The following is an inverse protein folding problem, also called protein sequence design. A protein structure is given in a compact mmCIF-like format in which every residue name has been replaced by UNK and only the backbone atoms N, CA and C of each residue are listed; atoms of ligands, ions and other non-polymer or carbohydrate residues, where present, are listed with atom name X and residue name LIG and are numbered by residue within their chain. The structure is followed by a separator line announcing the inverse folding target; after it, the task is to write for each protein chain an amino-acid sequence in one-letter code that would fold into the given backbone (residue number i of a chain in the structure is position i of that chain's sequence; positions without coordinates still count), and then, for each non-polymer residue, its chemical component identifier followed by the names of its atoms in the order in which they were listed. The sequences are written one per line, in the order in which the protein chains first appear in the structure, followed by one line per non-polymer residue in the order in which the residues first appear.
data_IF_067607565198
#
_entry.id   IF_067607565198
#
_cell.length_a   1.000
_cell.length_b   1.000
_cell.length_c   1.000
_cell.angle_alpha   90.00
_cell.angle_beta   90.00
_cell.angle_gamma   90.00
#
_symmetry.space_group_name_H-M   'P 1'
#
loop_
_entity.id
_entity.type
_entity.pdbx_description
1 polymer ?
#
# COMPACT_ATOMS: atom_id res chain seq x y z
N UNK A 1 14.41 59.94 29.99
CA UNK A 1 13.99 60.62 28.79
C UNK A 1 13.53 60.06 27.63
N UNK A 2 12.73 60.77 27.16
CA UNK A 2 12.20 59.95 26.11
C UNK A 2 12.71 60.63 24.64
N UNK A 3 12.26 60.48 23.54
CA UNK A 3 12.76 59.62 22.94
C UNK A 3 13.60 59.53 21.89
N UNK A 4 13.86 59.09 20.26
CA UNK A 4 13.81 59.49 19.14
C UNK A 4 13.75 57.90 18.06
N UNK A 5 12.63 57.35 17.34
CA UNK A 5 12.08 56.75 16.44
C UNK A 5 13.00 57.35 15.13
N UNK A 6 13.65 56.67 13.84
CA UNK A 6 14.32 57.48 12.68
C UNK A 6 13.57 56.58 11.36
N UNK A 7 12.49 56.68 10.95
CA UNK A 7 12.02 56.26 9.53
C UNK A 7 12.83 56.99 8.42
N UNK A 8 12.71 55.92 7.57
CA UNK A 8 12.76 56.17 6.15
C UNK A 8 13.79 56.75 5.69
N UNK A 9 13.93 55.98 4.29
CA UNK A 9 14.66 56.61 2.96
C UNK A 9 16.16 56.13 2.75
N UNK A 10 16.42 55.57 1.61
CA UNK A 10 16.70 56.19 0.22
C UNK A 10 17.29 55.09 -0.84
N UNK A 11 16.47 54.62 -2.01
CA UNK A 11 16.73 54.42 -2.91
C UNK A 11 18.19 54.13 -3.69
N UNK A 12 18.77 53.09 -4.41
CA UNK A 12 19.50 53.43 -5.56
C UNK A 12 19.95 52.14 -6.13
N UNK A 13 19.63 52.24 -7.31
CA UNK A 13 19.81 51.24 -8.81
C UNK A 13 21.19 51.43 -9.00
N UNK A 14 22.10 50.11 -9.06
CA UNK A 14 22.85 49.82 -10.11
C UNK A 14 23.33 48.77 -10.94
N UNK A 15 23.11 49.00 -12.35
CA UNK A 15 23.48 47.82 -13.59
C UNK A 15 25.23 47.94 -13.29
N UNK A 16 25.16 46.66 -13.99
CA UNK A 16 26.37 45.85 -14.64
C UNK A 16 27.47 45.26 -13.91
N UNK A 17 28.14 44.34 -14.38
CA UNK A 17 28.34 43.90 -15.83
C UNK A 17 29.32 42.87 -15.82
N UNK A 18 28.89 41.38 -16.47
CA UNK A 18 29.92 40.41 -17.11
C UNK A 18 31.25 40.32 -16.63
N UNK A 19 31.30 38.88 -16.08
CA UNK A 19 32.57 38.30 -16.44
C UNK A 19 32.43 37.20 -16.82
N UNK A 20 32.75 37.05 -18.47
CA UNK A 20 32.85 35.51 -18.98
C UNK A 20 34.11 34.93 -19.20
N UNK A 21 34.68 34.21 -18.36
CA UNK A 21 35.89 33.37 -19.07
C UNK A 21 35.81 32.22 -19.86
N UNK A 22 36.87 33.05 -21.12
CA UNK A 22 36.90 32.08 -21.97
C UNK A 22 37.84 31.37 -21.06
N UNK A 23 37.80 30.10 -21.89
CA UNK A 23 38.60 28.54 -22.18
C UNK A 23 38.83 28.37 -23.25
N UNK A 24 39.66 28.66 -24.18
CA UNK A 24 39.79 27.85 -25.49
C UNK A 24 41.25 26.64 -25.20
N UNK A 25 40.94 25.96 -25.66
CA UNK A 25 42.23 24.84 -26.05
C UNK A 25 42.24 23.96 -25.72
N UNK A 26 41.38 22.61 -26.28
CA UNK A 26 42.85 21.91 -27.11
C UNK A 26 41.65 20.29 -28.18
N UNK A 27 41.11 20.67 -29.07
CA UNK A 27 40.79 20.13 -30.32
C UNK A 27 41.31 18.62 -28.96
N UNK A 28 40.04 17.31 -29.52
CA UNK A 28 39.98 16.21 -30.10
C UNK A 28 38.01 15.72 -30.08
N UNK A 29 38.29 15.45 -31.58
CA UNK A 29 36.40 14.72 -31.42
C UNK A 29 36.54 13.70 -30.88
N UNK A 30 34.82 13.99 -29.82
CA UNK A 30 34.87 12.73 -29.72
C UNK A 30 32.78 13.13 -29.46
N UNK A 31 31.74 12.83 -30.13
CA UNK A 31 30.42 12.94 -30.02
C UNK A 31 30.21 12.15 -28.81
N UNK A 32 30.48 12.86 -27.53
CA UNK A 32 29.41 12.65 -26.48
C UNK A 32 28.38 13.40 -25.62
N UNK A 33 27.23 13.80 -26.40
CA UNK A 33 26.14 14.36 -25.57
C UNK A 33 26.04 13.86 -24.20
N UNK A 34 26.56 14.68 -23.00
CA UNK A 34 26.50 14.60 -21.78
C UNK A 34 24.42 14.90 -21.88
N UNK A 35 23.48 14.38 -22.27
CA UNK A 35 22.10 14.40 -21.78
C UNK A 35 22.12 14.50 -19.99
N UNK A 36 21.68 15.24 -19.90
CA UNK A 36 21.63 15.89 -18.45
C UNK A 36 20.54 14.47 -17.91
N UNK A 37 20.69 13.47 -17.01
CA UNK A 37 19.74 12.57 -16.67
C UNK A 37 18.56 13.38 -16.33
N UNK A 38 17.39 12.85 -16.93
CA UNK A 38 16.05 13.20 -17.43
C UNK A 38 15.43 12.97 -15.63
N UNK A 39 15.19 14.64 -15.09
CA UNK A 39 14.59 14.10 -13.31
C UNK A 39 13.48 13.10 -13.41
N UNK A 40 14.15 11.88 -12.31
CA UNK A 40 13.32 10.93 -11.98
C UNK A 40 11.46 10.99 -11.97
N UNK A 41 10.52 10.54 -12.68
CA UNK A 41 9.38 10.81 -12.40
C UNK A 41 8.88 10.73 -11.15
N UNK A 42 7.86 11.40 -10.49
CA UNK A 42 7.75 11.04 -9.11
C UNK A 42 5.96 11.26 -9.12
N UNK A 43 5.22 10.83 -8.01
CA UNK A 43 4.16 11.17 -7.64
C UNK A 43 3.70 11.43 -5.95
N UNK A 44 2.48 12.02 -5.90
CA UNK A 44 2.07 12.89 -5.03
C UNK A 44 1.14 11.53 -3.93
N UNK A 45 2.24 11.10 -2.80
CA UNK A 45 1.36 10.41 -1.78
C UNK A 45 0.71 10.97 -0.42
N UNK A 46 -0.70 10.84 -0.18
CA UNK A 46 -1.01 11.95 1.02
C UNK A 46 -1.85 10.88 1.61
N UNK A 47 -1.60 10.95 3.24
CA UNK A 47 -2.40 10.38 4.30
C UNK A 47 -2.31 10.95 5.27
N UNK A 48 -2.76 9.82 6.39
CA UNK A 48 -2.71 10.29 8.22
C UNK A 48 -1.64 9.11 8.59
N UNK A 49 -0.74 9.65 9.48
CA UNK A 49 -0.13 9.03 10.29
C UNK A 49 -0.47 9.22 11.88
N UNK A 50 -1.17 8.14 12.40
CA UNK A 50 -1.30 8.06 14.04
C UNK A 50 -1.23 7.12 14.83
N UNK A 51 -1.34 7.19 15.90
CA UNK A 51 -1.95 5.88 17.02
C UNK A 51 -2.45 6.17 18.15
N UNK A 52 -3.41 6.64 17.81
CA UNK A 52 -4.17 7.39 19.01
C UNK A 52 -4.07 9.31 19.08
N UNK A 53 -2.86 9.02 18.60
CA UNK A 53 -3.02 10.61 18.55
C UNK A 53 -1.54 11.03 16.91
N UNK A 54 -1.35 12.16 16.69
CA UNK A 54 -0.58 12.13 15.26
C UNK A 54 0.28 12.31 15.60
N UNK A 55 1.54 11.07 14.77
CA UNK A 55 2.11 10.53 14.90
C UNK A 55 3.26 11.64 14.54
N UNK A 56 4.33 11.90 15.49
CA UNK A 56 5.69 12.89 15.38
C UNK A 56 6.34 11.88 14.56
N UNK A 57 6.97 12.40 13.73
CA UNK A 57 8.21 12.08 12.76
C UNK A 57 8.32 12.38 11.37
N UNK A 58 9.20 11.65 10.49
CA UNK A 58 8.97 11.67 9.34
C UNK A 58 8.39 10.13 8.34
N UNK A 59 8.00 10.67 7.24
CA UNK A 59 7.87 9.42 6.39
C UNK A 59 8.54 9.31 4.99
N UNK A 60 8.35 8.39 4.65
CA UNK A 60 9.38 7.87 3.48
C UNK A 60 8.24 6.68 2.66
N UNK A 61 8.91 6.93 1.51
CA UNK A 61 7.77 6.06 0.76
C UNK A 61 8.80 4.99 -0.53
N UNK A 62 8.77 3.80 -0.81
CA UNK A 62 9.67 3.32 -1.36
C UNK A 62 8.67 2.21 -2.77
N UNK A 63 8.75 2.73 -3.96
CA UNK A 63 8.54 2.33 -5.28
C UNK A 63 8.49 0.77 -5.34
N UNK A 64 7.54 -0.02 -6.57
CA UNK A 64 8.53 -1.27 -6.72
C UNK A 64 9.46 -1.57 -7.15
N UNK A 65 10.15 -0.74 -7.21
CA UNK A 65 11.64 -1.32 -7.62
C UNK A 65 12.54 -0.59 -6.67
N UNK A 66 12.30 -0.75 -5.27
CA UNK A 66 12.91 0.09 -4.17
C UNK A 66 13.58 1.00 -4.11
N UNK A 67 13.18 1.96 -4.97
CA UNK A 67 13.39 3.26 -4.95
C UNK A 67 12.54 4.01 -4.23
N UNK A 68 13.53 5.32 -3.54
CA UNK A 68 12.78 5.60 -1.92
C UNK A 68 12.41 7.29 -2.12
N UNK A 69 11.91 7.92 -1.60
CA UNK A 69 11.53 9.57 -1.54
C UNK A 69 12.55 9.95 -0.61
N UNK A 70 12.83 11.28 -0.97
CA UNK A 70 13.34 11.82 0.57
C UNK A 70 12.58 11.72 1.72
N UNK A 71 13.04 11.68 2.97
CA UNK A 71 12.17 11.81 4.07
C UNK A 71 11.92 13.50 4.49
N UNK A 72 10.05 13.07 4.98
CA UNK A 72 9.11 14.38 4.54
C UNK A 72 8.93 14.00 6.64
N UNK A 73 8.45 15.13 6.69
CA UNK A 73 8.18 16.13 8.13
C UNK A 73 6.63 15.49 8.36
N UNK A 74 6.21 14.69 8.99
CA UNK A 74 3.95 14.85 9.23
C UNK A 74 4.32 15.93 9.98
N UNK A 75 3.28 16.63 9.53
CA UNK A 75 2.34 17.89 10.12
C UNK A 75 1.93 17.35 11.57
N UNK A 76 1.77 18.17 12.36
CA UNK A 76 1.25 18.23 13.40
C UNK A 76 0.02 17.89 13.85
N UNK A 77 -0.77 17.87 13.01
CA UNK A 77 -2.22 16.90 12.81
C UNK A 77 -2.35 15.80 12.42
N UNK A 78 -0.93 14.95 12.22
CA UNK A 78 -0.44 13.74 11.88
C UNK A 78 -0.35 13.46 10.03
N UNK A 79 -1.46 14.65 9.30
CA UNK A 79 -1.07 14.56 8.12
C UNK A 79 -0.25 14.31 7.38
N UNK A 80 0.15 13.96 5.93
CA UNK A 80 1.58 14.17 5.21
C UNK A 80 1.19 14.08 3.69
N UNK A 81 2.40 14.83 3.09
CA UNK A 81 2.44 14.86 1.67
C UNK A 81 3.71 14.48 0.93
N UNK A 82 3.94 13.28 0.33
CA UNK A 82 5.23 12.55 0.20
C UNK A 82 5.48 12.56 -1.43
N UNK A 83 6.58 13.29 -2.39
CA UNK A 83 6.66 12.83 -3.51
C UNK A 83 7.90 11.70 -3.87
N UNK A 84 6.78 10.85 -4.10
CA UNK A 84 7.06 9.40 -4.12
C UNK A 84 7.72 9.58 -5.35
N UNK A 85 8.91 8.42 -5.95
CA UNK A 85 9.35 7.84 -7.18
C UNK A 85 7.84 6.49 -7.62
N UNK A 86 7.58 7.49 -9.26
CA UNK A 86 6.88 6.95 -9.83
C UNK A 86 6.39 5.45 -9.99
N UNK A 87 5.47 4.16 -9.65
CA UNK A 87 4.83 3.10 -10.16
C UNK A 87 5.34 2.15 -8.77
N UNK A 88 4.26 2.05 -8.02
CA UNK A 88 3.02 1.04 -7.18
C UNK A 88 3.63 -0.70 -7.50
N UNK A 89 3.19 -1.31 -6.44
CA UNK A 89 3.16 -0.82 -5.15
C UNK A 89 3.83 -0.26 -4.72
N UNK A 90 3.47 0.45 -3.43
CA UNK A 90 4.48 0.85 -2.28
C UNK A 90 4.33 0.93 -0.89
N UNK A 91 5.26 0.76 -0.24
CA UNK A 91 5.62 0.40 1.02
C UNK A 91 6.42 1.32 1.91
N UNK A 92 4.79 2.15 2.46
CA UNK A 92 5.40 3.43 2.84
C UNK A 92 5.68 3.10 4.56
N UNK A 93 6.99 4.05 5.15
CA UNK A 93 7.42 4.08 6.64
C UNK A 93 7.31 5.22 6.84
N UNK A 94 6.39 5.24 8.23
CA UNK A 94 6.80 6.27 9.33
C UNK A 94 7.49 6.20 10.27
N UNK A 95 8.61 6.72 10.41
CA UNK A 95 9.50 6.65 11.91
C UNK A 95 9.66 8.01 12.91
N UNK A 96 10.19 7.37 14.01
CA UNK A 96 10.77 9.07 14.49
C UNK A 96 12.13 8.50 15.18
N UNK A 97 12.57 9.84 15.12
CA UNK A 97 14.35 10.05 15.62
C UNK A 97 15.12 9.30 16.88
N UNK A 98 13.69 8.92 17.75
CA UNK A 98 14.24 8.10 18.63
C UNK A 98 14.84 6.70 18.37
N UNK A 99 15.46 6.15 19.72
CA UNK A 99 16.51 4.81 20.28
C UNK A 99 16.05 3.94 21.09
N UNK A 100 16.13 3.00 21.13
CA UNK A 100 15.69 2.47 22.49
C UNK A 100 13.91 1.79 22.23
N UNK A 101 14.05 1.60 23.70
CA UNK A 101 12.10 1.44 23.41
C UNK A 101 11.40 2.41 23.17
N UNK A 102 11.61 3.74 23.07
CA UNK A 102 11.10 5.08 22.43
C UNK A 102 10.82 4.85 20.88
N UNK A 103 11.78 4.40 20.13
CA UNK A 103 11.90 3.80 18.57
C UNK A 103 10.18 2.98 18.08
N UNK A 104 9.90 4.06 17.44
CA UNK A 104 8.77 3.98 16.84
C UNK A 104 8.89 3.99 15.45
N UNK A 105 8.56 2.56 14.69
CA UNK A 105 8.09 2.76 13.20
C UNK A 105 6.80 1.93 13.04
N UNK A 106 6.27 2.30 11.85
CA UNK A 106 5.11 2.48 11.34
C UNK A 106 5.01 2.14 10.06
N UNK A 107 4.41 1.10 9.73
CA UNK A 107 4.33 0.22 8.23
C UNK A 107 3.34 0.44 7.30
N UNK A 108 3.20 1.30 6.07
CA UNK A 108 1.73 1.18 5.29
C UNK A 108 1.83 0.38 4.16
N UNK A 109 0.76 1.03 3.27
CA UNK A 109 0.29 0.04 2.25
C UNK A 109 -0.03 0.52 0.71
N UNK A 110 0.08 0.79 -0.15
CA UNK A 110 -0.84 1.31 -1.05
C UNK A 110 -0.66 0.84 -2.94
N UNK A 111 -1.38 0.65 -3.89
CA UNK A 111 -1.01 0.23 -5.05
C UNK A 111 -0.84 1.47 -5.75
N UNK A 112 -1.37 2.50 -5.33
CA UNK A 112 -1.45 3.74 -6.01
C UNK A 112 -1.02 5.06 -4.97
N UNK A 113 -0.91 6.39 -5.94
CA UNK A 113 -0.73 7.55 -4.99
C UNK A 113 -1.87 8.38 -4.70
N UNK A 114 -2.93 8.09 -5.58
CA UNK A 114 -4.38 8.55 -5.78
C UNK A 114 -5.40 8.35 -4.02
N UNK A 115 -4.92 7.00 -3.83
CA UNK A 115 -5.54 6.65 -2.69
C UNK A 115 -4.93 7.13 -1.36
N UNK A 116 -5.79 7.81 -0.39
CA UNK A 116 -5.57 8.42 0.79
C UNK A 116 -4.60 7.00 1.93
N UNK A 117 -4.07 7.35 2.03
CA UNK A 117 -2.82 6.16 3.06
C UNK A 117 -3.22 6.88 4.38
N UNK A 118 -3.33 5.69 5.45
CA UNK A 118 -3.49 5.78 6.91
C UNK A 118 -2.20 4.80 7.32
N UNK A 119 -1.27 5.50 8.31
CA UNK A 119 -0.31 4.54 8.34
C UNK A 119 -0.48 4.72 10.18
N UNK A 120 -0.68 3.35 10.89
CA UNK A 120 -0.81 3.03 11.95
C UNK A 120 -0.11 2.20 12.50
N UNK A 121 -0.88 1.80 13.85
CA UNK A 121 -0.97 0.36 14.19
C UNK A 121 -1.20 -0.98 13.39
N UNK A 122 -2.48 -0.39 12.83
CA UNK A 122 -3.37 -1.70 12.49
C UNK A 122 -3.01 -1.55 10.99
N UNK A 123 -2.60 -0.74 10.13
CA UNK A 123 -1.74 -0.80 8.93
C UNK A 123 -0.48 -2.02 9.40
N UNK A 124 0.43 -1.14 9.89
CA UNK A 124 1.79 -2.31 10.08
C UNK A 124 1.60 -3.54 11.01
N UNK A 125 0.43 -3.69 11.53
CA UNK A 125 -0.18 -5.72 11.56
C UNK A 125 -0.22 -5.64 10.43
N UNK A 126 -1.11 -5.27 9.84
CA UNK A 126 -1.68 -5.92 8.27
C UNK A 126 -0.44 -6.29 7.39
N UNK A 127 0.65 -5.15 7.90
CA UNK A 127 1.50 -5.67 6.61
C UNK A 127 2.57 -6.48 7.39
N UNK A 128 2.99 -6.94 8.69
CA UNK A 128 3.49 -7.84 9.41
C UNK A 128 2.82 -9.05 9.26
N UNK A 129 1.42 -9.18 8.85
CA UNK A 129 1.00 -10.25 8.95
C UNK A 129 0.74 -11.17 7.75
N UNK A 130 0.94 -10.09 6.84
CA UNK A 130 1.21 -10.70 4.50
C UNK A 130 2.33 -10.78 4.63
N UNK A 131 3.30 -10.25 5.66
CA UNK A 131 4.64 -10.62 5.57
C UNK A 131 5.24 -12.43 6.14
N UNK A 132 4.08 -13.07 6.42
CA UNK A 132 4.38 -14.43 7.16
C UNK A 132 4.63 -13.84 8.87
N UNK A 133 5.06 -13.09 9.23
CA UNK A 133 5.19 -12.21 10.40
C UNK A 133 6.26 -12.15 10.68
N UNK A 134 7.33 -12.17 9.22
CA UNK A 134 8.84 -11.75 9.44
C UNK A 134 9.01 -10.50 9.54
N UNK A 135 10.08 -10.39 10.28
CA UNK A 135 10.88 -8.79 10.33
C UNK A 135 10.74 -8.00 9.21
N UNK A 136 9.86 -6.30 9.62
CA UNK A 136 9.07 -5.36 8.64
C UNK A 136 10.58 -5.07 8.07
N UNK A 137 11.61 -4.74 8.78
CA UNK A 137 12.75 -3.85 8.48
C UNK A 137 13.40 -4.47 7.59
N UNK A 138 13.30 -5.87 7.31
CA UNK A 138 13.80 -6.70 6.39
C UNK A 138 13.14 -6.64 5.36
N UNK A 139 12.01 -6.52 5.40
CA UNK A 139 10.63 -6.61 4.28
C UNK A 139 11.12 -5.07 3.41
N UNK A 140 11.10 -4.11 4.27
CA UNK A 140 11.49 -2.47 3.62
C UNK A 140 12.57 -2.53 2.83
N UNK A 141 13.68 -2.83 3.48
CA UNK A 141 15.29 -3.22 3.16
C UNK A 141 15.39 -3.74 1.25
N UNK A 142 14.21 -5.38 1.53
CA UNK A 142 14.47 -6.07 0.05
C UNK A 142 13.51 -5.71 -0.56
N UNK A 143 12.41 -4.70 -0.31
CA UNK A 143 11.03 -4.28 -0.73
C UNK A 143 11.20 -4.60 -2.14
N UNK A 144 12.11 -4.24 -3.46
CA UNK A 144 12.25 -4.62 -4.69
C UNK A 144 12.33 -6.33 -5.31
N UNK A 145 12.73 -6.79 -4.12
CA UNK A 145 12.40 -8.52 -4.35
C UNK A 145 11.31 -8.92 -3.70
N UNK A 146 10.54 -8.22 -2.57
CA UNK A 146 9.49 -8.83 -1.71
C UNK A 146 8.31 -8.41 -2.45
N UNK A 147 8.26 -7.51 -2.77
CA UNK A 147 6.91 -7.05 -3.78
C UNK A 147 5.97 -8.04 -4.27
N UNK A 148 6.43 -8.71 -5.14
CA UNK A 148 5.99 -9.84 -5.65
C UNK A 148 5.73 -11.30 -4.53
N UNK A 149 6.07 -11.18 -3.51
CA UNK A 149 5.85 -12.07 -2.35
C UNK A 149 4.63 -11.25 -1.48
N UNK A 150 4.93 -10.47 -1.18
CA UNK A 150 3.75 -9.41 -0.49
C UNK A 150 2.73 -8.95 -1.03
N UNK A 151 2.17 -9.75 -1.58
CA UNK A 151 1.13 -9.17 -2.57
C UNK A 151 -0.07 -8.38 -2.26
N UNK A 152 -0.80 -7.78 -2.94
CA UNK A 152 -1.81 -6.78 -2.78
C UNK A 152 -3.44 -8.03 -1.96
N UNK A 153 -3.36 -8.58 -2.66
CA UNK A 153 -3.79 -10.20 -2.20
C UNK A 153 -3.84 -10.51 -0.58
N UNK A 154 -3.04 -10.60 -0.31
CA UNK A 154 -2.02 -11.28 0.99
C UNK A 154 -1.99 -9.54 1.62
N UNK A 155 -1.93 -8.38 1.16
CA UNK A 155 -2.20 -7.39 2.47
C UNK A 155 -3.68 -7.44 2.71
N UNK A 156 -4.89 -7.24 1.72
CA UNK A 156 -5.96 -7.50 2.14
C UNK A 156 -6.54 -8.25 3.31
N UNK A 157 -6.22 -10.06 2.83
CA UNK A 157 -6.61 -10.73 3.59
C UNK A 157 -6.34 -10.36 5.21
N UNK A 158 -4.93 -10.14 5.30
CA UNK A 158 -4.85 -9.54 6.76
C UNK A 158 -5.16 -8.53 7.48
N UNK A 159 -5.85 -7.59 6.54
CA UNK A 159 -5.95 -5.81 6.64
C UNK A 159 -7.30 -6.80 7.04
N UNK A 160 -8.29 -7.88 6.39
CA UNK A 160 -9.56 -8.00 6.75
C UNK A 160 -9.14 -8.91 8.25
N UNK A 161 -8.49 -9.39 8.58
CA UNK A 161 -8.30 -10.38 9.64
C UNK A 161 -7.90 -9.12 10.80
N UNK A 162 -7.02 -8.03 10.28
CA UNK A 162 -7.31 -7.17 11.40
C UNK A 162 -8.40 -6.17 11.99
N UNK A 163 -9.02 -6.40 10.77
CA UNK A 163 -10.59 -5.66 10.51
C UNK A 163 -11.69 -6.53 11.51
N UNK A 164 -11.49 -7.79 11.22
CA UNK A 164 -11.99 -9.00 12.02
C UNK A 164 -11.90 -9.35 13.55
N UNK A 165 -10.36 -8.84 13.82
CA UNK A 165 -9.86 -9.34 15.34
C UNK A 165 -10.56 -8.01 16.35
N UNK A 166 -10.32 -6.80 15.49
CA UNK A 166 -11.01 -5.77 15.95
C UNK A 166 -12.70 -5.28 16.00
N UNK A 167 -13.19 -6.09 15.27
CA UNK A 167 -14.64 -5.91 15.23
C UNK A 167 -15.59 -4.96 15.87
N UNK A 168 -15.61 -6.05 17.53
CA UNK A 168 -16.16 -5.16 18.69
C UNK A 168 -15.71 -3.76 18.67
N UNK A 169 -14.67 -3.58 18.74
CA UNK A 169 -13.78 -1.94 18.77
C UNK A 169 -14.38 -0.81 17.76
N UNK A 170 -14.53 -1.30 16.44
CA UNK A 170 -15.11 -0.76 15.89
C UNK A 170 -16.79 -0.32 15.63
N UNK A 171 -17.06 -1.40 16.14
CA UNK A 171 -18.76 -1.09 16.33
C UNK A 171 -18.84 -0.41 17.28
N UNK A 172 -18.17 -0.66 18.80
CA UNK A 172 -18.29 0.78 19.59
C UNK A 172 -18.14 2.11 19.12
N UNK A 173 -17.37 2.46 18.22
CA UNK A 173 -17.47 3.43 17.57
C UNK A 173 -18.42 3.71 16.22
N UNK A 174 -19.52 2.81 15.55
CA UNK A 174 -20.08 2.83 15.12
C UNK A 174 -19.81 2.21 13.12
N UNK A 175 -18.77 2.24 13.39
CA UNK A 175 -18.27 1.55 12.49
C UNK A 175 -18.06 0.21 12.09
N UNK A 176 -18.62 -0.12 11.05
CA UNK A 176 -18.67 -1.41 10.29
C UNK A 176 -17.80 -2.46 9.89
N UNK A 177 -16.96 -2.79 10.48
CA UNK A 177 -15.54 -4.02 10.54
C UNK A 177 -15.68 -4.59 8.94
N UNK A 178 -16.91 -4.74 8.39
CA UNK A 178 -16.94 -5.56 7.01
C UNK A 178 -16.99 -4.89 5.97
N UNK A 179 -16.99 -3.24 6.09
CA UNK A 179 -17.01 -2.23 5.39
C UNK A 179 -15.71 -1.45 5.09
N UNK A 180 -15.14 -1.72 6.26
CA UNK A 180 -13.75 -1.07 6.47
C UNK A 180 -12.29 -1.33 6.28
N UNK A 181 -11.71 -0.63 5.15
CA UNK A 181 -10.13 -0.51 4.36
C UNK A 181 -9.89 0.41 5.26
N UNK A 182 -9.09 -0.35 6.47
CA UNK A 182 -8.21 0.35 7.26
C UNK A 182 -6.86 1.05 6.27
N UNK A 183 -6.88 0.44 5.59
CA UNK A 183 -5.44 1.67 5.01
C UNK A 183 -5.88 3.08 4.18
N UNK A 184 -6.87 3.00 4.22
CA UNK A 184 -7.63 4.68 3.31
C UNK A 184 -9.07 4.71 3.81
N UNK A 185 -9.52 4.51 5.12
CA UNK A 185 -10.51 5.11 6.07
C UNK A 185 -10.03 6.39 6.39
N UNK A 186 -10.84 7.33 6.01
CA UNK A 186 -10.62 8.88 5.86
C UNK A 186 -10.95 9.01 7.90
N UNK A 187 -10.10 9.72 8.34
CA UNK A 187 -9.79 9.59 9.40
C UNK A 187 -9.48 11.14 9.69
N UNK A 188 -9.15 11.79 10.94
CA UNK A 188 -8.72 12.44 11.95
C UNK A 188 -8.19 11.85 13.31
N UNK A 189 -6.82 12.20 13.27
CA UNK A 189 -6.54 11.86 14.80
C UNK A 189 -6.80 12.96 16.17
N UNK A 190 -7.84 13.18 16.29
CA UNK A 190 -8.50 13.54 17.70
C UNK A 190 -9.41 12.84 18.37
N UNK A 191 -9.03 11.42 18.76
CA UNK A 191 -9.91 10.66 19.23
C UNK A 191 -11.02 10.42 19.05
N UNK A 192 -11.54 10.28 18.03
CA UNK A 192 -13.11 10.11 17.76
C UNK A 192 -12.70 9.16 16.25
N UNK A 193 -14.28 8.16 16.56
CA UNK A 193 -14.34 7.54 15.71
C UNK A 193 -12.91 6.49 15.32
N UNK A 194 -12.70 6.12 13.83
CA UNK A 194 -11.49 5.39 13.74
C UNK A 194 -10.37 5.74 14.72
N UNK A 195 -10.12 6.69 15.27
CA UNK A 195 -9.12 6.97 15.74
C UNK A 195 -9.43 6.91 17.23
N UNK A 196 -10.12 6.62 17.66
CA UNK A 196 -10.41 6.37 19.14
C UNK A 196 -10.65 5.03 19.62
N UNK A 197 -10.22 4.34 18.07
CA UNK A 197 -9.84 2.63 18.24
C UNK A 197 -8.57 2.52 18.32
N UNK A 198 -7.90 3.41 17.47
CA UNK A 198 -6.25 3.87 17.58
C UNK A 198 -5.81 3.88 18.60
N UNK A 199 -6.70 4.38 19.94
CA UNK A 199 -6.24 4.70 21.34
C UNK A 199 -6.36 3.84 21.83
N UNK A 200 -7.17 2.90 22.10
CA UNK A 200 -7.41 1.40 22.75
C UNK A 200 -6.60 0.63 22.28
N UNK A 201 -6.22 0.53 20.86
CA UNK A 201 -5.41 -0.53 20.63
C UNK A 201 -3.85 -0.26 20.53
N UNK A 202 -2.97 -0.91 21.34
CA UNK A 202 -1.19 -0.81 21.38
C UNK A 202 -0.99 -2.55 20.17
N UNK A 203 0.10 -2.17 19.50
CA UNK A 203 0.52 -3.15 18.99
C UNK A 203 1.91 -3.04 18.67
N UNK A 204 3.24 -3.80 19.78
CA UNK A 204 3.89 -3.85 19.63
C UNK A 204 5.00 -4.55 19.71
N UNK A 205 6.69 -4.32 19.92
CA UNK A 205 7.37 -5.82 19.40
C UNK A 205 7.53 -6.16 17.49
N UNK A 206 7.03 -5.21 16.99
CA UNK A 206 7.78 -5.62 15.66
C UNK A 206 9.15 -5.33 15.17
N UNK A 207 9.56 -4.87 15.89
CA UNK A 207 11.22 -4.84 15.61
C UNK A 207 11.75 -5.95 16.63
N UNK A 208 11.44 -6.67 16.87
CA UNK A 208 11.78 -7.47 18.08
C UNK A 208 11.70 -8.67 17.64
N UNK A 209 12.10 -9.06 16.20
CA UNK A 209 11.89 -10.02 15.07
C UNK A 209 13.55 -10.78 14.95
N UNK A 210 13.33 -11.82 15.10
CA UNK A 210 14.15 -12.76 14.49
C UNK A 210 13.98 -13.45 13.19
N UNK A 211 14.60 -14.35 11.67
CA UNK A 211 14.34 -15.02 11.04
C UNK A 211 13.02 -15.78 10.49
N UNK A 212 12.67 -16.23 11.91
CA UNK A 212 11.58 -17.13 12.13
C UNK A 212 10.38 -17.18 13.44
N UNK A 213 10.66 -15.74 14.32
CA UNK A 213 9.60 -15.73 14.80
C UNK A 213 9.70 -13.68 15.43
N UNK A 214 8.68 -13.50 15.71
CA UNK A 214 8.19 -12.02 16.44
C UNK A 214 7.79 -12.34 17.34
N UNK A 215 8.20 -11.58 18.94
CA UNK A 215 7.30 -11.52 19.85
C UNK A 215 6.42 -10.20 19.88
N UNK A 216 5.24 -10.20 19.01
CA UNK A 216 4.52 -9.28 18.87
C UNK A 216 3.02 -9.48 20.30
N UNK A 217 3.09 -7.95 20.82
CA UNK A 217 2.04 -8.23 21.90
C UNK A 217 1.39 -6.96 21.38
N UNK A 218 -0.09 -7.60 21.81
CA UNK A 218 -1.19 -7.39 21.73
C UNK A 218 -2.07 -6.70 22.97
N UNK A 219 -2.74 -5.01 23.23
CA UNK A 219 -3.14 -4.67 24.16
C UNK A 219 -4.43 -4.14 23.63
N UNK A 220 -5.46 -4.00 24.04
CA UNK A 220 -6.93 -3.62 24.52
C UNK A 220 -7.22 -3.02 25.37
N UNK A 221 -7.44 -1.92 25.54
CA UNK A 221 -8.05 -0.83 26.42
C UNK A 221 -6.44 -0.85 28.23
N UNK A 222 -5.31 -1.75 27.67
CA UNK A 222 -4.47 -2.09 28.65
C UNK A 222 -4.91 -3.52 28.99
N UNK A 223 -4.90 -4.10 28.62
CA UNK A 223 -5.61 -5.32 28.58
C UNK A 223 -4.88 -6.50 27.70
N UNK A 224 -4.28 -7.83 27.84
CA UNK A 224 -3.66 -8.18 27.01
C UNK A 224 -4.83 -9.13 26.15
N UNK A 225 -4.79 -8.88 24.90
CA UNK A 225 -5.31 -9.52 23.92
C UNK A 225 -4.88 -10.53 23.25
N UNK A 226 -5.67 -11.93 22.79
CA UNK A 226 -5.14 -12.88 22.06
C UNK A 226 -5.71 -12.66 20.76
N UNK A 227 -4.31 -12.52 19.76
CA UNK A 227 -4.51 -12.28 18.52
C UNK A 227 -4.99 -13.16 17.52
N UNK A 228 -5.79 -13.23 16.45
CA UNK A 228 -6.08 -14.31 15.63
C UNK A 228 -5.71 -14.48 14.31
N UNK A 229 -4.92 -15.10 14.24
CA UNK A 229 -4.21 -14.84 12.72
C UNK A 229 -5.05 -15.68 11.44
N UNK A 230 -6.01 -16.88 12.71
CA UNK A 230 -6.83 -17.53 11.22
C UNK A 230 -8.33 -17.08 11.70
N UNK A 231 -8.55 -15.48 11.65
CA UNK A 231 -10.19 -15.47 12.48
C UNK A 231 -10.92 -15.07 10.39
N UNK A 232 -11.95 -15.80 10.89
CA UNK A 232 -13.01 -16.02 9.65
C UNK A 232 -12.91 -14.23 9.34
N UNK A 233 -12.87 -14.40 7.80
CA UNK A 233 -13.03 -13.10 7.16
C UNK A 233 -14.21 -13.01 6.27
N UNK A 234 -15.20 -14.52 6.40
CA UNK A 234 -16.52 -14.11 5.82
C UNK A 234 -17.47 -12.80 6.09
N UNK A 235 -17.78 -12.24 4.76
CA UNK A 235 -18.50 -11.07 5.09
C UNK A 235 -17.67 -9.84 4.43
N UNK A 236 -16.47 -9.96 4.24
CA UNK A 236 -15.45 -8.58 4.17
C UNK A 236 -15.56 -8.32 2.71
N UNK A 237 -16.29 -7.22 2.48
CA UNK A 237 -16.20 -7.14 0.95
C UNK A 237 -15.11 -5.95 0.33
N UNK A 238 -14.71 -5.78 0.65
CA UNK A 238 -13.94 -4.62 0.35
C UNK A 238 -12.06 -4.89 -0.09
N UNK A 239 -11.38 -3.93 -0.94
CA UNK A 239 -10.28 -4.20 -1.70
C UNK A 239 -9.18 -2.97 -0.88
N UNK A 240 -8.11 -3.39 -1.16
CA UNK A 240 -6.99 -2.65 -0.43
C UNK A 240 -6.72 -1.37 -1.30
N UNK A 241 -7.11 -1.98 -2.68
CA UNK A 241 -7.15 -0.72 -3.79
C UNK A 241 -8.13 0.48 -3.69
N UNK A 242 -7.97 1.35 -2.88
CA UNK A 242 -8.97 2.71 -2.79
C UNK A 242 -8.69 3.39 -4.47
N UNK A 243 -8.23 2.37 -5.64
CA UNK A 243 -8.42 2.92 -6.91
C UNK A 243 -8.06 1.51 -7.45
N UNK A 244 -9.62 1.31 -7.84
CA UNK A 244 -9.30 0.64 -9.20
C UNK A 244 -8.36 1.47 -10.23
N UNK A 245 -7.62 0.03 -10.59
CA UNK A 245 -6.68 -0.07 -11.79
C UNK A 245 -8.07 0.18 -12.41
N UNK A 246 -8.35 1.05 -13.66
CA UNK A 246 -10.12 1.17 -14.23
C UNK A 246 -9.35 -0.50 -15.06
N UNK A 247 -10.79 -0.79 -14.24
CA UNK A 247 -11.51 -2.20 -14.93
C UNK A 247 -12.12 -1.27 -15.75
N UNK A 248 -12.19 -1.77 -16.86
CA UNK A 248 -13.01 -1.26 -18.12
C UNK A 248 -14.72 -1.01 -18.32
N UNK A 249 -14.77 -1.24 -17.04
CA UNK A 249 -16.17 -1.77 -16.82
C UNK A 249 -16.94 -3.38 -17.32
N UNK A 250 -15.71 -3.92 -17.85
CA UNK A 250 -15.99 -5.02 -18.66
C UNK A 250 -15.82 -6.36 -17.79
N UNK A 251 -16.61 -7.34 -18.66
CA UNK A 251 -16.42 -8.57 -17.84
C UNK A 251 -15.18 -9.04 -17.97
N UNK A 252 -14.73 -10.12 -16.82
CA UNK A 252 -13.41 -11.22 -17.08
C UNK A 252 -14.32 -12.53 -17.86
N UNK A 253 -13.36 -12.72 -18.59
CA UNK A 253 -13.25 -14.29 -19.69
C UNK A 253 -12.23 -14.74 -19.21
N UNK A 254 -12.92 -15.91 -18.67
CA UNK A 254 -11.61 -16.66 -18.03
C UNK A 254 -11.74 -18.47 -18.78
N UNK A 255 -10.49 -18.39 -19.97
CA UNK A 255 -10.50 -19.79 -20.56
C UNK A 255 -9.95 -21.04 -19.65
N UNK A 256 -10.79 -22.15 -20.00
CA UNK A 256 -10.08 -23.25 -18.75
C UNK A 256 -10.04 -24.24 -19.74
N UNK A 257 -8.72 -24.66 -19.91
CA UNK A 257 -7.79 -25.68 -20.60
C UNK A 257 -7.83 -27.25 -20.08
N UNK A 258 -8.41 -27.83 -19.54
CA UNK A 258 -8.46 -29.25 -19.28
C UNK A 258 -7.99 -30.31 -19.87
N UNK A 259 -7.24 -30.93 -19.27
CA UNK A 259 -6.41 -32.27 -20.18
C UNK A 259 -6.70 -33.56 -19.45
N UNK A 260 -7.58 -34.70 -19.48
CA UNK A 260 -7.57 -35.68 -18.89
C UNK A 260 -7.38 -36.58 -19.62
N UNK A 261 -6.56 -37.98 -19.45
CA UNK A 261 -6.12 -38.71 -20.01
C UNK A 261 -5.72 -39.00 -21.30
N UNK A 262 -5.39 -37.76 -21.83
CA UNK A 262 -5.04 -37.18 -23.36
C UNK A 262 -5.70 -36.50 -24.43
N UNK A 263 -6.92 -36.25 -23.45
CA UNK A 263 -8.13 -35.54 -24.44
C UNK A 263 -8.28 -34.17 -23.81
N UNK A 264 -7.94 -33.27 -24.63
CA UNK A 264 -8.25 -31.58 -24.58
C UNK A 264 -10.25 -30.99 -24.14
N UNK A 265 -10.73 -30.39 -23.52
CA UNK A 265 -11.48 -29.72 -22.80
C UNK A 265 -11.27 -28.46 -22.98
N UNK A 266 -12.01 -27.51 -23.85
CA UNK A 266 -11.42 -26.12 -23.84
C UNK A 266 -13.12 -25.41 -23.17
N UNK A 267 -13.35 -24.87 -21.74
CA UNK A 267 -13.89 -24.54 -21.76
C UNK A 267 -14.04 -22.37 -21.21
N UNK A 268 -15.15 -21.62 -21.72
CA UNK A 268 -14.93 -20.76 -21.26
C UNK A 268 -16.25 -19.79 -20.35
N UNK A 269 -15.33 -19.02 -19.01
CA UNK A 269 -16.57 -18.78 -18.22
C UNK A 269 -16.22 -17.10 -18.23
N UNK A 270 -17.25 -16.78 -18.19
CA UNK A 270 -17.40 -15.05 -18.37
C UNK A 270 -18.06 -14.86 -16.76
N UNK A 271 -17.15 -13.91 -16.38
CA UNK A 271 -17.84 -13.12 -14.99
C UNK A 271 -18.28 -12.17 -15.47
N UNK A 272 -19.56 -11.81 -15.40
CA UNK A 272 -20.63 -10.68 -15.65
C UNK A 272 -20.84 -9.94 -14.71
N UNK A 273 -20.77 -8.14 -14.48
CA UNK A 273 -20.48 -7.29 -13.77
C UNK A 273 -19.30 -7.61 -13.60
N UNK A 274 -18.19 -6.93 -13.87
CA UNK A 274 -17.16 -7.96 -12.86
C UNK A 274 -16.60 -6.15 -12.62
N UNK A 275 -16.39 -6.28 -11.02
CA UNK A 275 -15.90 -5.04 -10.48
C UNK A 275 -15.20 -3.95 -11.29
N UNK A 276 -14.80 -2.45 -11.28
CA UNK A 276 -14.28 -1.86 -11.94
C UNK A 276 -12.94 -1.56 -11.27
N UNK A 277 -12.95 -2.29 -10.15
CA UNK A 277 -11.30 -2.26 -9.46
C UNK A 277 -10.60 -3.70 -9.44
N UNK A 278 -11.42 -4.61 -9.78
CA UNK A 278 -10.48 -6.20 -9.99
C UNK A 278 -9.66 -6.38 -11.04
N UNK A 279 -8.94 -6.93 -11.00
CA UNK A 279 -8.32 -7.47 -11.94
C UNK A 279 -8.60 -8.77 -12.30
N UNK A 280 -8.96 -8.58 -13.87
CA UNK A 280 -9.61 -10.15 -14.19
C UNK A 280 -7.67 -10.93 -14.14
N UNK A 281 -7.62 -11.54 -13.62
CA UNK A 281 -6.19 -11.89 -13.87
C UNK A 281 -6.39 -13.14 -12.71
N UNK A 282 -4.88 -13.96 -12.95
CA UNK A 282 -4.60 -15.28 -11.86
C UNK A 282 -4.23 -14.60 -10.82
N UNK A 283 -3.81 -13.59 -10.54
CA UNK A 283 -3.25 -12.29 -8.92
C UNK A 283 -4.71 -12.45 -8.35
N UNK A 284 -6.08 -12.54 -8.95
CA UNK A 284 -7.37 -12.18 -8.17
C UNK A 284 -7.70 -13.39 -7.25
N UNK A 285 -7.36 -13.27 -6.01
CA UNK A 285 -7.79 -14.37 -4.63
C UNK A 285 -9.43 -14.78 -5.47
N UNK A 286 -9.96 -14.33 -5.30
CA UNK A 286 -11.40 -14.35 -5.88
C UNK A 286 -11.71 -15.34 -6.82
N UNK A 287 -11.22 -15.07 -8.12
CA UNK A 287 -10.87 -15.79 -9.09
C UNK A 287 -10.23 -17.30 -9.06
N UNK A 288 -9.32 -17.03 -8.14
CA UNK A 288 -8.62 -18.06 -7.61
C UNK A 288 -9.13 -18.76 -6.92
N UNK A 289 -10.22 -18.86 -5.83
CA UNK A 289 -11.17 -20.00 -5.15
C UNK A 289 -12.16 -20.16 -6.15
N UNK A 290 -12.99 -19.47 -6.81
CA UNK A 290 -13.50 -20.36 -8.24
C UNK A 290 -13.37 -21.40 -8.72
N UNK A 291 -12.02 -21.25 -9.49
CA UNK A 291 -11.33 -22.04 -10.23
C UNK A 291 -10.94 -23.14 -9.44
N UNK A 292 -10.70 -23.12 -8.66
CA UNK A 292 -9.95 -24.78 -7.87
C UNK A 292 -11.26 -26.17 -8.17
N UNK A 293 -12.33 -25.95 -8.59
CA UNK A 293 -13.46 -27.16 -8.72
C UNK A 293 -12.33 -27.96 -10.13
N UNK A 294 -11.40 -27.88 -10.61
CA UNK A 294 -11.01 -28.64 -10.86
C UNK A 294 -9.18 -29.44 -10.75
N UNK A 295 -9.25 -29.10 -9.88
CA UNK A 295 -7.93 -29.00 -9.42
C UNK A 295 -7.26 -30.44 -8.22
N UNK A 296 -8.66 -30.95 -7.84
CA UNK A 296 -8.73 -31.82 -6.90
C UNK A 296 -8.31 -33.99 -7.38
N UNK A 297 -7.13 -34.16 -7.30
CA UNK A 297 -6.58 -35.36 -6.80
C UNK A 297 -6.75 -36.65 -7.86
N UNK A 298 -7.02 -36.47 -8.76
CA UNK A 298 -7.10 -37.87 -10.17
C UNK A 298 -6.03 -37.46 -10.83
N UNK A 299 -5.18 -38.48 -10.17
CA UNK A 299 -3.98 -38.94 -11.83
C UNK A 299 -4.23 -38.34 -13.40
N UNK A 300 -3.31 -37.57 -13.95
CA UNK A 300 -3.95 -37.23 -15.38
C UNK A 300 -4.68 -36.49 -15.42
N UNK A 301 -5.34 -35.56 -14.66
CA UNK A 301 -6.09 -34.10 -14.66
C UNK A 301 -5.05 -32.95 -14.71
N UNK A 302 -4.61 -32.07 -15.90
CA UNK A 302 -4.06 -30.89 -15.97
C UNK A 302 -5.13 -30.11 -16.37
N UNK A 303 -5.12 -28.49 -15.81
CA UNK A 303 -6.08 -27.56 -15.96
C UNK A 303 -5.20 -26.09 -16.27
N UNK A 304 -5.10 -25.82 -17.37
CA UNK A 304 -4.38 -24.33 -17.15
C UNK A 304 -5.50 -23.08 -17.78
N UNK A 305 -5.21 -22.54 -16.98
CA UNK A 305 -6.09 -20.48 -17.16
C UNK A 305 -5.64 -19.96 -17.97
N UNK A 306 -6.35 -19.05 -18.84
CA UNK A 306 -6.14 -17.59 -19.50
C UNK A 306 -7.25 -16.99 -18.91
N UNK A 307 -6.66 -15.47 -19.21
CA UNK A 307 -7.83 -14.49 -18.39
C UNK A 307 -7.82 -12.98 -19.06
N UNK A 308 -8.96 -12.88 -19.47
CA UNK A 308 -9.15 -11.41 -20.34
C UNK A 308 -10.24 -10.90 -20.22
N UNK A 309 -9.87 -9.45 -20.26
CA UNK A 309 -11.05 -8.52 -20.12
C UNK A 309 -11.90 -7.96 -21.07
N UNK A 310 -12.92 -8.50 -21.35
CA UNK A 310 -14.09 -8.24 -22.37
C UNK A 310 -15.19 -7.26 -22.74
N UNK A 311 -15.19 -6.68 -23.71
CA UNK A 311 -16.27 -5.77 -23.68
C UNK A 311 -17.88 -6.39 -23.36
N UNK A 312 -17.76 -7.56 -23.54
CA UNK A 312 -19.42 -8.17 -23.50
C UNK A 312 -18.68 -9.49 -23.55
N UNK A 313 -19.54 -10.94 -22.57
CA UNK A 313 -19.09 -11.90 -22.75
C UNK A 313 -19.94 -12.74 -24.07
N UNK A 314 -18.65 -13.31 -24.37
CA UNK A 314 -18.47 -13.96 -26.00
C UNK A 314 -19.85 -14.73 -26.31
N UNK A 315 -20.50 -15.30 -27.48
CA UNK A 315 -21.14 -16.69 -27.54
C UNK A 315 -20.36 -18.03 -27.06
N UNK A 316 -21.19 -18.41 -26.20
CA UNK A 316 -20.30 -19.92 -25.66
C UNK A 316 -19.97 -20.22 -24.82
N UNK A 317 -19.91 -18.77 -24.39
CA UNK A 317 -19.34 -18.59 -22.52
C UNK A 317 -20.28 -18.60 -21.48
N UNK A 318 -20.00 -19.73 -20.62
CA UNK A 318 -21.14 -19.70 -19.56
C UNK A 318 -20.72 -18.57 -18.93
N UNK A 319 -22.17 -17.89 -18.45
CA UNK A 319 -21.95 -16.51 -17.86
C UNK A 319 -22.44 -16.49 -16.25
N UNK A 320 -21.11 -16.25 -15.92
CA UNK A 320 -21.72 -16.08 -13.88
C UNK A 320 -22.01 -14.47 -14.11
N UNK A 321 -22.90 -14.43 -13.27
CA UNK A 321 -22.81 -12.78 -12.91
C UNK A 321 -22.01 -12.76 -11.23
N UNK A 322 -20.74 -11.76 -11.47
CA UNK A 322 -20.13 -11.32 -10.18
C UNK A 322 -20.90 -10.97 -9.15
N UNK A 323 -20.31 -11.57 -7.96
CA UNK A 323 -21.22 -11.07 -6.70
C UNK A 323 -20.60 -10.45 -5.27
#
# INVERSE_FOLDING_TARGET
MKPLNFKALTLAVCVGATLSLAACGSDNDDNNSTANPAPASTETIKGTAATGKPFVGKIVVKNKDGKESTAVDIKLDGTFEVAAPKGGPYLIKAYNDKTGDQAVTLYSYSMDAKTQVNVNQLTTQAIFAANGQASLDALYKDWDKQNSVVTAAKVEDAAKKVAANLSSQFAAVSIDAKKLNIFSYEFKANGSGFDAVLDKVQISGFSNCNVSSCNVKYMINGSEFSWNYQISTTGYSWVVDGGGIPGSGQNCLVGVDVKVAGQNVSQKVCYSNFPTNTVCGAANGALGSALQVFSSGIGGVSATYTFSAVGSCPAGATVVAWK
#
